data_IF_387561091149
#
_entry.id   IF_387561091149
#
_cell.length_a   1.000
_cell.length_b   1.000
_cell.length_c   1.000
_cell.angle_alpha   90.00
_cell.angle_beta   90.00
_cell.angle_gamma   90.00
#
_symmetry.space_group_name_H-M   'P 1'
#
loop_
_entity.id
_entity.type
_entity.pdbx_description
1 polymer ?
#
# COMPACT_ATOMS: atom_id res chain seq x y z
N UNK A 1 12.75 6.32 8.55
CA UNK A 1 11.21 6.53 9.09
C UNK A 1 10.81 6.26 10.45
N UNK A 2 10.96 5.37 11.36
CA UNK A 2 11.27 5.38 12.88
C UNK A 2 11.63 6.64 13.53
N UNK A 3 12.75 7.60 13.28
CA UNK A 3 13.40 8.64 13.81
C UNK A 3 12.37 9.39 13.58
N UNK A 4 11.97 9.96 12.13
CA UNK A 4 10.92 10.82 12.30
C UNK A 4 10.00 11.21 12.73
N UNK A 5 9.33 9.82 13.27
CA UNK A 5 8.43 9.50 14.01
C UNK A 5 8.82 9.96 15.59
N UNK A 6 9.79 9.67 16.29
CA UNK A 6 10.29 9.99 17.06
C UNK A 6 10.86 11.47 17.60
N UNK A 7 10.94 12.10 16.25
CA UNK A 7 11.22 13.36 16.78
C UNK A 7 12.51 14.22 15.71
N UNK A 8 12.80 13.61 14.78
CA UNK A 8 13.79 13.71 14.23
C UNK A 8 12.81 14.33 12.65
N UNK A 9 12.36 15.51 12.56
CA UNK A 9 11.69 16.50 12.19
C UNK A 9 12.36 17.70 12.22
N UNK A 10 11.99 19.07 11.63
CA UNK A 10 12.12 20.44 11.98
C UNK A 10 11.92 20.72 13.02
N UNK A 11 10.66 20.26 13.53
CA UNK A 11 10.12 20.87 14.72
C UNK A 11 10.29 20.24 16.10
N UNK A 12 10.95 19.13 15.99
CA UNK A 12 11.47 17.71 17.04
C UNK A 12 10.32 16.90 17.88
N UNK A 13 9.15 17.49 16.55
CA UNK A 13 7.63 16.58 17.38
C UNK A 13 7.77 15.86 16.88
N UNK A 14 7.38 14.85 18.02
CA UNK A 14 6.56 13.60 18.22
C UNK A 14 5.60 13.20 17.43
N UNK A 15 5.57 12.66 16.47
CA UNK A 15 4.22 11.94 15.96
C UNK A 15 3.80 10.93 17.00
N UNK A 16 2.25 10.65 17.01
CA UNK A 16 1.87 9.23 16.91
C UNK A 16 1.87 8.24 16.20
N UNK A 17 2.79 6.87 16.25
CA UNK A 17 2.38 5.85 15.84
C UNK A 17 1.00 5.35 15.43
N UNK A 18 0.75 5.08 14.00
CA UNK A 18 0.08 4.49 13.54
C UNK A 18 0.07 3.25 12.92
N UNK A 19 -0.98 2.55 12.40
CA UNK A 19 -1.24 0.59 12.23
C UNK A 19 -1.93 0.99 10.81
N UNK A 20 -1.50 0.39 10.20
CA UNK A 20 -0.92 -0.50 9.48
C UNK A 20 0.72 0.18 9.39
N UNK A 21 1.84 -0.29 8.81
CA UNK A 21 3.24 -0.12 8.52
C UNK A 21 2.84 -0.79 6.97
N UNK A 22 2.92 -0.20 6.12
CA UNK A 22 2.88 -0.36 4.37
C UNK A 22 3.88 -0.96 4.13
N UNK A 23 4.20 -1.89 3.43
CA UNK A 23 5.36 -2.42 2.30
C UNK A 23 5.01 -2.44 0.92
N UNK A 24 5.51 -1.44 0.28
CA UNK A 24 5.28 -1.32 -0.94
C UNK A 24 6.40 -2.29 -1.94
N UNK A 25 5.95 -2.98 -2.32
CA UNK A 25 7.37 -3.96 -3.30
C UNK A 25 6.65 -3.85 -4.89
N UNK A 26 7.52 -3.36 -5.86
CA UNK A 26 7.65 -3.49 -7.00
C UNK A 26 8.88 -3.87 -7.38
N UNK A 27 9.26 -5.02 -8.59
CA UNK A 27 10.38 -5.89 -9.16
C UNK A 27 11.62 -4.90 -8.69
N UNK A 28 11.89 -3.56 -8.92
CA UNK A 28 13.36 -2.99 -8.63
C UNK A 28 13.14 -2.02 -7.73
N UNK A 29 12.10 -1.56 -6.56
CA UNK A 29 11.49 -0.83 -5.59
C UNK A 29 10.55 -1.29 -4.39
N UNK A 30 11.38 -1.37 -3.09
CA UNK A 30 10.75 -1.62 -1.55
C UNK A 30 10.56 -0.21 -0.96
N UNK A 31 9.38 0.29 -0.42
CA UNK A 31 9.27 1.42 0.36
C UNK A 31 8.12 1.05 1.29
N UNK A 32 8.61 1.60 2.42
CA UNK A 32 8.33 1.32 4.12
C UNK A 32 7.69 2.77 4.14
N UNK A 33 6.36 2.63 4.14
CA UNK A 33 5.50 3.79 4.78
C UNK A 33 4.33 3.45 5.99
N UNK A 34 4.31 5.09 6.58
CA UNK A 34 3.19 4.63 7.61
C UNK A 34 2.31 5.86 7.34
N UNK A 35 0.59 5.64 8.00
CA UNK A 35 -0.21 7.04 7.79
C UNK A 35 0.04 7.58 9.01
N UNK A 36 -0.16 9.46 8.42
CA UNK A 36 0.31 10.01 9.79
C UNK A 36 -1.39 10.52 10.22
N UNK A 37 -1.16 10.67 11.50
CA UNK A 37 -2.45 10.82 11.81
C UNK A 37 -3.36 11.90 11.51
N UNK A 38 -4.69 11.81 11.76
CA UNK A 38 -5.86 12.45 10.42
C UNK A 38 -5.82 14.14 11.37
N UNK A 39 -5.11 14.25 12.03
CA UNK A 39 -4.59 15.88 12.52
C UNK A 39 -3.67 16.44 11.50
N UNK A 40 -2.68 16.10 10.71
CA UNK A 40 -2.13 16.19 9.39
C UNK A 40 -2.39 15.92 8.08
N UNK A 41 -2.12 17.00 7.76
CA UNK A 41 -2.06 17.36 5.97
C UNK A 41 -0.73 17.34 5.75
N UNK A 42 -0.75 17.42 3.95
CA UNK A 42 0.96 17.87 3.29
C UNK A 42 1.37 18.78 4.23
N UNK A 43 0.36 19.87 3.98
CA UNK A 43 1.29 21.63 4.92
C UNK A 43 1.62 20.81 6.20
N UNK A 44 0.85 20.08 6.56
CA UNK A 44 1.23 19.87 8.09
C UNK A 44 2.03 19.23 8.89
N UNK A 45 2.22 18.40 8.25
CA UNK A 45 3.07 17.62 8.39
C UNK A 45 4.18 18.39 8.14
N UNK A 46 5.01 18.10 9.53
CA UNK A 46 6.86 18.43 10.21
C UNK A 46 7.48 18.21 8.87
N UNK A 47 8.32 19.09 8.67
CA UNK A 47 9.37 18.34 7.41
C UNK A 47 10.33 17.52 7.89
N UNK A 48 10.83 16.38 7.44
CA UNK A 48 11.66 15.53 7.84
C UNK A 48 13.38 15.85 7.68
N UNK A 49 14.09 15.80 8.58
CA UNK A 49 15.64 16.06 8.60
C UNK A 49 15.76 15.17 7.55
N UNK A 50 15.35 14.12 6.88
CA UNK A 50 16.59 13.53 6.34
C UNK A 50 15.88 13.31 4.69
N UNK A 51 16.57 13.67 3.76
CA UNK A 51 16.25 13.44 2.39
C UNK A 51 15.69 11.57 1.68
N UNK A 52 15.81 11.06 2.32
CA UNK A 52 15.23 9.80 2.61
C UNK A 52 13.90 9.31 2.96
N UNK A 53 13.55 10.54 3.25
CA UNK A 53 12.20 10.25 3.88
C UNK A 53 11.55 11.31 3.29
N UNK A 54 9.81 11.01 2.66
CA UNK A 54 9.57 12.41 2.36
C UNK A 54 7.69 11.73 2.78
N UNK A 55 7.49 12.92 3.19
CA UNK A 55 5.59 12.91 3.14
C UNK A 55 4.87 13.40 1.74
N UNK A 56 4.07 12.29 1.28
CA UNK A 56 2.96 11.77 0.02
C UNK A 56 1.63 12.22 0.52
N UNK A 57 0.90 12.95 -0.15
CA UNK A 57 -1.04 12.38 -0.52
C UNK A 57 -0.17 11.39 -1.16
N UNK A 58 -1.58 10.03 -0.78
CA UNK A 58 -1.98 8.94 -1.39
C UNK A 58 -3.28 9.01 -2.75
N UNK A 59 -3.42 8.33 -3.64
CA UNK A 59 -4.41 8.85 -4.72
C UNK A 59 -5.44 7.54 -3.74
N UNK A 60 -6.26 8.13 -4.65
CA UNK A 60 -7.72 6.96 -3.90
C UNK A 60 -7.18 5.30 -4.80
N UNK A 61 -7.34 4.27 -4.76
CA UNK A 61 -6.79 3.46 -5.31
C UNK A 61 -7.14 1.78 -4.66
N UNK A 62 -8.32 0.86 -6.03
CA UNK A 62 -8.84 -0.36 -5.63
C UNK A 62 -7.62 -1.74 -5.45
N UNK A 63 -7.87 -2.25 -4.33
CA UNK A 63 -6.89 -3.13 -4.20
C UNK A 63 -7.91 -4.58 -3.85
N UNK A 64 -7.01 -6.19 -4.14
CA UNK A 64 -7.72 -6.99 -4.20
C UNK A 64 -6.70 -7.28 -2.38
N UNK A 65 -7.51 -7.93 -1.64
CA UNK A 65 -6.97 -7.63 0.12
C UNK A 65 -6.95 -9.16 -0.04
N UNK A 66 -6.11 -10.00 0.80
CA UNK A 66 -6.11 -11.37 1.92
C UNK A 66 -5.58 -10.96 3.24
N UNK A 67 -5.85 -10.87 4.02
CA UNK A 67 -5.60 -11.39 5.74
C UNK A 67 -5.26 -12.77 5.46
N UNK A 68 -3.80 -12.64 7.01
CA UNK A 68 -3.63 -13.75 7.13
C UNK A 68 -2.48 -13.86 8.13
N UNK A 69 -2.87 -14.67 9.41
CA UNK A 69 -1.62 -14.62 10.52
C UNK A 69 -0.34 -15.07 10.58
N UNK A 70 0.86 -14.76 11.94
CA UNK A 70 1.62 -15.13 11.13
C UNK A 70 2.73 -14.64 11.15
N UNK A 71 3.83 -14.74 11.21
CA UNK A 71 5.21 -14.34 10.82
C UNK A 71 4.93 -13.53 9.05
N UNK A 72 5.27 -12.74 8.65
CA UNK A 72 5.61 -11.98 7.27
C UNK A 72 6.74 -12.39 6.57
N UNK A 73 7.13 -13.44 6.95
CA UNK A 73 8.65 -13.83 6.02
C UNK A 73 8.18 -13.49 4.53
N UNK A 74 9.60 -13.74 3.83
CA UNK A 74 9.69 -13.90 2.32
C UNK A 74 8.71 -15.11 2.40
N UNK A 75 9.05 -16.10 2.51
CA UNK A 75 8.38 -17.54 1.90
C UNK A 75 6.67 -17.16 2.21
N UNK A 76 6.47 -16.51 3.82
CA UNK A 76 5.17 -16.49 3.88
C UNK A 76 4.42 -15.96 2.63
N UNK A 77 4.97 -14.63 2.38
CA UNK A 77 4.62 -13.14 1.52
C UNK A 77 4.40 -13.88 0.82
N UNK A 78 5.15 -14.75 -0.38
CA UNK A 78 5.03 -15.71 -1.69
C UNK A 78 4.02 -16.00 -1.69
N UNK A 79 4.04 -17.60 -0.49
CA UNK A 79 2.43 -18.32 -0.58
C UNK A 79 1.24 -17.49 -0.51
N UNK A 80 1.11 -16.50 0.18
CA UNK A 80 0.04 -15.37 0.43
C UNK A 80 0.29 -14.64 -0.85
N UNK A 81 0.61 -14.45 -1.70
CA UNK A 81 1.12 -13.38 -2.83
C UNK A 81 -0.04 -14.57 -3.83
N UNK A 82 0.95 -15.90 -4.05
CA UNK A 82 0.29 -16.69 -5.04
C UNK A 82 -1.26 -17.06 -4.80
N UNK A 83 -1.62 -17.33 -3.48
CA UNK A 83 -3.14 -17.62 -3.39
C UNK A 83 -3.79 -17.01 -3.77
N UNK A 84 -3.57 -14.95 -3.25
CA UNK A 84 -4.26 -14.19 -3.74
C UNK A 84 -4.37 -13.80 -5.26
N UNK A 85 -3.38 -13.82 -5.89
CA UNK A 85 -3.38 -13.81 -7.59
C UNK A 85 -4.16 -14.67 -7.77
N UNK A 86 -4.32 -16.06 -7.23
CA UNK A 86 -4.88 -17.42 -8.00
C UNK A 86 -6.58 -16.71 -7.57
N UNK A 87 -6.77 -16.39 -6.50
CA UNK A 87 -8.03 -15.81 -6.13
C UNK A 87 -8.75 -14.90 -7.61
N UNK A 88 -7.89 -13.68 -7.63
CA UNK A 88 -8.02 -12.79 -8.81
C UNK A 88 -8.39 -12.98 -10.00
N UNK A 89 -7.46 -14.04 -10.58
CA UNK A 89 -7.75 -15.18 -11.27
C UNK A 89 -9.12 -16.07 -11.88
N UNK A 90 -9.72 -16.07 -10.83
CA UNK A 90 -10.80 -16.37 -10.95
C UNK A 90 -12.34 -15.68 -11.01
N UNK A 91 -11.76 -14.39 -10.70
CA UNK A 91 -13.01 -13.73 -10.54
C UNK A 91 -12.78 -12.64 -12.11
N UNK A 92 -13.94 -12.74 -12.32
CA UNK A 92 -14.23 -12.01 -14.23
C UNK A 92 -14.25 -10.81 -14.47
N UNK A 93 -14.09 -9.89 -13.42
CA UNK A 93 -14.58 -8.46 -13.53
C UNK A 93 -13.39 -7.64 -13.05
N UNK A 94 -12.33 -8.23 -12.43
CA UNK A 94 -11.48 -7.90 -11.77
C UNK A 94 -10.08 -8.06 -12.75
N UNK A 95 -9.06 -7.27 -12.97
CA UNK A 95 -7.62 -7.24 -13.43
C UNK A 95 -6.67 -6.61 -12.49
N UNK A 96 -5.61 -7.04 -11.88
CA UNK A 96 -3.99 -6.88 -11.62
C UNK A 96 -3.83 -5.67 -12.69
N UNK A 97 -4.12 -4.76 -11.80
CA UNK A 97 -2.88 -3.37 -12.90
C UNK A 97 -1.49 -3.67 -12.83
N UNK A 98 -1.11 -4.16 -11.93
CA UNK A 98 0.69 -4.99 -12.63
C UNK A 98 1.07 -5.55 -11.54
N UNK A 99 1.13 -6.94 -12.03
CA UNK A 99 1.10 -8.07 -11.83
C UNK A 99 2.38 -8.80 -10.31
N UNK A 100 3.30 -7.72 -10.84
CA UNK A 100 4.94 -7.39 -9.94
C UNK A 100 4.47 -6.80 -8.90
N UNK A 101 3.35 -6.19 -8.92
CA UNK A 101 3.42 -4.76 -7.71
C UNK A 101 2.25 -5.78 -6.51
N UNK A 102 2.93 -5.14 -5.64
CA UNK A 102 1.91 -5.75 -4.39
C UNK A 102 2.42 -5.09 -2.66
N UNK A 103 1.32 -4.75 -1.75
CA UNK A 103 1.75 -4.31 -0.38
C UNK A 103 1.33 -5.14 0.62
N UNK A 104 2.22 -5.16 1.30
CA UNK A 104 2.22 -5.95 3.14
C UNK A 104 1.62 -5.03 3.99
N UNK A 105 1.12 -5.04 4.84
CA UNK A 105 0.63 -4.52 5.77
C UNK A 105 0.73 -5.34 7.31
N UNK A 106 1.36 -4.51 8.14
CA UNK A 106 1.73 -5.15 9.13
C UNK A 106 1.22 -4.43 10.20
N UNK A 107 -0.15 -5.00 10.68
CA UNK A 107 -0.62 -4.12 12.33
C UNK A 107 0.04 -4.05 13.51
N UNK A 108 1.02 -5.38 13.98
CA UNK A 108 1.13 -5.99 14.57
C UNK A 108 2.62 -5.39 15.21
N UNK A 109 3.17 -4.93 16.77
CA UNK A 109 4.13 -4.80 16.99
C UNK A 109 5.18 -6.16 17.05
N UNK A 110 6.18 -6.06 16.89
CA UNK A 110 7.23 -7.42 16.92
C UNK A 110 6.97 -8.37 17.93
N UNK A 111 6.61 -7.94 19.28
CA UNK A 111 6.38 -8.68 20.16
C UNK A 111 5.01 -9.70 20.38
N UNK A 112 4.30 -9.07 19.81
CA UNK A 112 3.20 -10.09 19.49
C UNK A 112 3.36 -11.41 19.05
N UNK A 113 2.31 -12.36 19.79
CA UNK A 113 2.08 -13.69 19.64
C UNK A 113 1.38 -14.22 17.88
N UNK A 114 2.32 -14.99 17.45
CA UNK A 114 2.19 -15.17 15.89
C UNK A 114 0.79 -15.15 15.42
N UNK A 115 -0.09 -16.38 16.55
CA UNK A 115 -1.44 -16.43 16.11
C UNK A 115 -2.38 -15.26 16.07
N UNK A 116 -1.69 -14.42 17.05
CA UNK A 116 -3.08 -13.08 17.44
C UNK A 116 -2.15 -12.06 16.26
N UNK A 117 -1.37 -12.16 15.26
CA UNK A 117 -1.02 -11.72 14.19
C UNK A 117 -2.06 -11.19 13.29
N UNK A 118 -1.99 -9.44 13.07
CA UNK A 118 -3.08 -9.52 11.55
C UNK A 118 -2.09 -8.88 10.35
N UNK A 119 -1.74 -9.22 9.61
CA UNK A 119 -1.05 -9.27 8.45
C UNK A 119 -2.07 -8.86 7.49
N UNK A 120 -1.93 -8.29 6.20
CA UNK A 120 -2.56 -8.25 4.96
C UNK A 120 -1.42 -8.11 3.86
N UNK A 121 -2.07 -8.87 2.99
CA UNK A 121 -1.28 -8.32 1.59
C UNK A 121 -2.43 -7.95 0.59
N UNK A 122 -2.01 -7.35 -0.09
CA UNK A 122 -3.29 -6.42 -1.61
C UNK A 122 -2.12 -6.41 -2.25
N UNK A 123 -2.88 -6.51 -3.80
CA UNK A 123 -2.54 -6.63 -5.03
C UNK A 123 -3.30 -4.95 -5.83
N UNK A 124 -2.79 -4.14 -6.57
CA UNK A 124 -3.44 -3.13 -6.94
C UNK A 124 -4.73 -3.84 -8.08
N UNK A 125 -5.66 -3.39 -8.00
CA UNK A 125 -6.50 -3.90 -8.68
C UNK A 125 -7.66 -2.79 -9.61
N UNK A 126 -8.41 -2.88 -10.87
CA UNK A 126 -9.24 -2.14 -11.56
C UNK A 126 -10.64 -3.15 -11.52
N UNK A 127 -11.52 -2.48 -11.94
CA UNK A 127 -12.59 -3.36 -12.15
C UNK A 127 -12.90 -3.09 -13.84
N UNK A 128 -13.70 -4.55 -14.68
CA UNK A 128 -13.28 -4.22 -16.29
C UNK A 128 -14.34 -3.44 -16.57
N UNK A 129 -14.99 -3.17 -16.27
CA UNK A 129 -16.37 -1.91 -16.78
C UNK A 129 -15.95 -0.63 -16.52
N UNK A 130 -14.45 -0.27 -15.39
CA UNK A 130 -13.88 0.75 -15.64
C UNK A 130 -12.79 1.05 -16.95
N UNK A 131 -12.47 0.06 -17.05
CA UNK A 131 -11.38 -0.03 -18.28
C UNK A 131 -12.19 0.13 -19.88
N UNK A 132 -13.17 -0.15 -19.97
CA UNK A 132 -14.11 -0.30 -21.19
C UNK A 132 -15.08 1.15 -21.05
N UNK A 133 -15.36 2.29 -20.16
CA UNK A 133 -15.63 3.15 -20.03
C UNK A 133 -14.49 4.15 -20.82
N UNK A 134 -13.40 3.74 -20.43
CA UNK A 134 -12.29 4.65 -20.31
C UNK A 134 -11.53 5.06 -21.94
N UNK A 135 -11.62 3.67 -22.49
CA UNK A 135 -11.27 3.42 -23.97
C UNK A 135 -12.59 3.89 -25.00
N UNK A 136 -13.34 3.83 -24.67
CA UNK A 136 -14.68 4.06 -25.28
C UNK A 136 -14.58 5.51 -25.15
N UNK A 137 -14.25 6.35 -24.12
CA UNK A 137 -13.79 7.57 -24.13
C UNK A 137 -12.84 7.87 -24.82
N UNK A 138 -11.92 8.00 -24.89
CA UNK A 138 -10.55 8.45 -25.99
C UNK A 138 -11.03 7.95 -27.03
N UNK A 139 -11.49 6.94 -27.72
CA UNK A 139 -12.13 6.51 -29.08
C UNK A 139 -12.77 8.16 -29.60
N UNK A 140 -13.72 8.06 -28.56
CA UNK A 140 -14.93 9.42 -29.27
C UNK A 140 -13.87 10.85 -28.73
N UNK A 141 -13.20 10.79 -28.71
CA UNK A 141 -12.60 12.02 -28.71
C UNK A 141 -11.53 12.73 -29.57
N UNK A 142 -11.10 10.77 -29.92
CA UNK A 142 -9.76 10.96 -31.07
C UNK A 142 -10.86 11.42 -33.05
N UNK A 143 -11.58 10.55 -32.45
CA UNK A 143 -12.70 10.82 -33.80
C UNK A 143 -13.18 12.59 -34.14
N UNK A 144 -12.76 13.30 -33.14
CA UNK A 144 -13.49 14.48 -32.93
C UNK A 144 -12.27 15.78 -33.27
N UNK A 145 -11.07 15.06 -33.97
CA UNK A 145 -9.87 16.16 -34.21
C UNK A 145 -9.87 15.98 -35.98
#
# INVERSE_FOLDING_TARGET
LAGYIFGANEEGQKISMTTPVVMDRNDDKSTMSFVLPSKYSLDSAPPPNSPKVTVKETTTQLFACKEFPGFATEGETKRQLATLKSYIGREPNITMEDSERYQLLQYNPPYTLPWLRRNEIMIPVIMKADFEAEEAQEEATSESE
#
